data_IF_142166924798
#
_entry.id   IF_142166924798
#
_cell.length_a   1.000
_cell.length_b   1.000
_cell.length_c   1.000
_cell.angle_alpha   90.00
_cell.angle_beta   90.00
_cell.angle_gamma   90.00
#
_symmetry.space_group_name_H-M   'P 1'
#
loop_
_entity.id
_entity.type
_entity.pdbx_description
1 polymer ?
#
# COMPACT_ATOMS: atom_id res chain seq x y z
N UNK A 1 7.64 -9.56 -18.48
CA UNK A 1 8.62 -10.25 -18.22
C UNK A 1 8.93 -10.81 -19.55
N UNK A 2 8.31 -11.57 -20.19
CA UNK A 2 8.53 -12.33 -21.79
C UNK A 2 9.20 -11.68 -22.20
N UNK A 3 8.55 -9.99 -22.38
CA UNK A 3 9.40 -8.72 -23.44
C UNK A 3 10.11 -8.52 -22.90
N UNK A 4 10.65 -8.32 -21.63
CA UNK A 4 11.99 -8.29 -21.10
C UNK A 4 12.84 -9.02 -20.75
N UNK A 5 12.82 -10.70 -21.44
CA UNK A 5 13.14 -11.52 -21.14
C UNK A 5 13.85 -11.89 -19.35
N UNK A 6 13.26 -11.76 -18.74
CA UNK A 6 12.77 -11.91 -17.05
C UNK A 6 12.51 -12.96 -17.10
N UNK A 7 13.10 -14.03 -16.26
CA UNK A 7 12.10 -15.23 -15.81
C UNK A 7 11.79 -14.39 -14.86
N UNK A 8 10.80 -15.46 -14.44
CA UNK A 8 9.41 -15.26 -13.22
C UNK A 8 8.76 -15.76 -12.59
N UNK A 9 8.54 -16.12 -11.67
CA UNK A 9 7.56 -16.89 -11.36
C UNK A 9 6.15 -15.98 -11.08
N UNK A 10 5.50 -16.51 -11.33
CA UNK A 10 3.81 -15.69 -11.27
C UNK A 10 2.92 -16.75 -10.40
N UNK A 11 2.19 -16.16 -9.40
CA UNK A 11 1.32 -16.76 -8.43
C UNK A 11 0.49 -16.28 -8.09
N UNK A 12 -0.92 -16.80 -8.38
CA UNK A 12 -2.26 -15.99 -7.78
C UNK A 12 -2.16 -16.70 -6.37
N UNK A 13 -2.81 -15.41 -5.52
CA UNK A 13 -2.53 -15.74 -4.25
C UNK A 13 -3.02 -14.12 -3.53
N UNK A 14 -3.64 -14.57 -2.19
CA UNK A 14 -3.77 -13.79 -1.36
C UNK A 14 -2.60 -13.65 -0.40
N UNK A 15 -2.16 -12.30 -0.15
CA UNK A 15 -0.89 -11.83 0.75
C UNK A 15 -1.51 -11.88 2.20
N UNK A 16 -2.92 -12.28 2.82
CA UNK A 16 -3.05 -12.79 3.99
C UNK A 16 -3.01 -14.39 4.20
N UNK A 17 -2.66 -14.79 2.94
CA UNK A 17 -2.20 -16.32 2.89
C UNK A 17 -0.95 -16.64 2.81
N UNK A 18 -0.01 -15.26 2.84
CA UNK A 18 1.51 -16.00 2.38
C UNK A 18 2.24 -16.76 3.02
N UNK A 19 2.79 -17.69 3.33
CA UNK A 19 3.16 -19.03 4.03
C UNK A 19 4.83 -19.27 3.98
N UNK A 20 5.81 -18.59 2.51
CA UNK A 20 6.97 -18.13 2.21
C UNK A 20 7.54 -17.92 3.90
N UNK A 21 8.67 -18.50 4.28
CA UNK A 21 9.57 -18.79 5.54
C UNK A 21 11.54 -17.96 4.84
N UNK A 22 11.55 -17.26 5.63
CA UNK A 22 13.06 -16.93 5.20
C UNK A 22 13.78 -17.04 3.89
N UNK A 23 12.56 -16.61 2.94
CA UNK A 23 12.74 -16.97 1.18
C UNK A 23 13.47 -15.61 0.95
N UNK A 24 12.70 -14.14 0.81
CA UNK A 24 13.30 -13.38 0.16
C UNK A 24 14.18 -12.35 0.63
N UNK A 25 15.30 -11.82 -0.21
CA UNK A 25 16.07 -10.74 0.19
C UNK A 25 15.52 -9.46 0.51
N UNK A 26 14.50 -9.35 -0.37
CA UNK A 26 13.24 -8.44 -0.24
C UNK A 26 11.80 -8.48 -1.12
N UNK A 27 10.93 -7.76 -0.61
CA UNK A 27 9.23 -7.74 -0.35
C UNK A 27 9.34 -6.76 -1.10
N UNK A 28 8.42 -6.01 -1.88
CA UNK A 28 7.66 -4.90 -2.81
C UNK A 28 6.32 -5.06 -2.54
N UNK A 29 5.59 -4.08 -1.95
CA UNK A 29 4.81 -3.31 -1.73
C UNK A 29 4.04 -2.37 -2.73
N UNK A 30 3.90 -2.36 -3.74
CA UNK A 30 3.81 -1.02 -4.90
C UNK A 30 2.25 -0.48 -5.23
N UNK A 31 2.21 0.72 -5.82
CA UNK A 31 0.87 1.46 -6.42
C UNK A 31 -0.49 1.48 -4.82
N UNK A 32 0.18 1.91 -3.88
CA UNK A 32 -0.71 1.42 -2.90
C UNK A 32 -1.65 0.04 -2.36
N UNK A 33 -0.87 -0.72 -2.65
CA UNK A 33 -1.33 -2.22 -2.56
C UNK A 33 -1.48 -2.79 -0.55
N UNK A 34 -1.44 -1.85 -0.17
CA UNK A 34 -1.81 -2.01 1.64
C UNK A 34 -2.64 -1.48 2.05
N UNK A 35 -3.18 -1.78 3.13
CA UNK A 35 -4.36 -1.19 3.67
C UNK A 35 -5.49 -1.26 3.11
N UNK A 36 -6.23 -2.06 2.19
CA UNK A 36 -7.73 -2.56 1.77
C UNK A 36 -8.64 -3.45 2.63
N UNK A 37 -7.24 -4.48 4.00
CA UNK A 37 -8.06 -5.15 4.46
C UNK A 37 -8.75 -4.76 6.06
N UNK A 38 -9.28 -5.10 6.91
CA UNK A 38 -9.00 -4.65 8.20
C UNK A 38 -7.88 -4.76 9.10
N UNK A 39 -7.94 -3.86 10.33
CA UNK A 39 -6.69 -3.34 10.96
C UNK A 39 -6.00 -4.90 11.36
N UNK A 40 -6.65 -5.96 11.79
CA UNK A 40 -6.06 -7.50 12.20
C UNK A 40 -5.74 -7.56 10.83
N UNK A 41 -6.40 -7.79 9.94
CA UNK A 41 -6.21 -8.30 8.49
C UNK A 41 -4.49 -7.90 7.91
N UNK A 42 -4.38 -6.36 7.53
CA UNK A 42 -2.98 -5.66 7.32
C UNK A 42 -1.78 -5.92 8.71
N UNK A 43 -2.40 -6.19 9.77
CA UNK A 43 -1.16 -6.15 10.39
C UNK A 43 -0.38 -8.11 10.24
N UNK A 44 -2.18 -8.70 9.76
CA UNK A 44 -1.25 -10.68 9.65
C UNK A 44 -0.58 -10.34 8.56
N UNK A 45 -0.65 -9.16 7.34
CA UNK A 45 0.36 -9.17 6.35
C UNK A 45 1.34 -8.86 6.78
N UNK A 46 1.98 -8.20 7.55
CA UNK A 46 3.04 -7.34 8.24
C UNK A 46 3.52 -8.80 8.70
N UNK A 47 3.32 -9.39 9.51
CA UNK A 47 4.07 -10.29 10.03
C UNK A 47 4.25 -11.47 8.63
N UNK A 48 3.18 -11.70 8.51
CA UNK A 48 4.03 -12.51 6.44
C UNK A 48 5.31 -12.07 5.89
N UNK A 49 4.72 -10.74 5.92
CA UNK A 49 6.07 -9.90 5.11
C UNK A 49 7.31 -10.27 5.90
N UNK A 50 7.37 -10.17 7.56
CA UNK A 50 8.42 -10.30 8.01
C UNK A 50 9.43 -11.81 8.30
N UNK A 51 8.21 -12.88 8.41
CA UNK A 51 8.70 -14.22 7.84
C UNK A 51 8.86 -14.65 6.96
N UNK A 52 8.36 -14.32 5.50
CA UNK A 52 9.12 -14.38 4.82
C UNK A 52 10.20 -14.13 4.37
N UNK A 53 10.67 -12.79 4.93
CA UNK A 53 12.05 -11.98 4.70
C UNK A 53 12.90 -12.67 5.27
N UNK A 54 14.47 -13.21 4.93
CA UNK A 54 15.45 -14.17 5.43
C UNK A 54 15.63 -12.33 6.25
N UNK A 55 16.91 -12.69 7.21
CA UNK A 55 17.52 -11.91 8.46
C UNK A 55 18.01 -11.12 7.83
N UNK A 56 17.98 -9.59 7.83
CA UNK A 56 18.92 -8.53 6.80
C UNK A 56 18.00 -8.44 6.01
N UNK A 57 16.79 -9.05 5.07
CA UNK A 57 16.14 -9.36 4.23
C UNK A 57 15.20 -7.36 4.50
N UNK A 58 14.80 -7.00 3.66
CA UNK A 58 13.68 -5.39 3.27
C UNK A 58 12.37 -5.41 2.98
N UNK A 59 11.58 -4.75 3.20
CA UNK A 59 10.23 -4.84 2.76
C UNK A 59 10.49 -3.19 2.52
N UNK A 60 10.00 -3.32 0.86
CA UNK A 60 9.41 -1.36 0.74
C UNK A 60 7.95 -1.50 0.90
N UNK A 61 7.61 -0.63 1.33
CA UNK A 61 5.89 -0.14 1.25
C UNK A 61 5.51 1.43 0.79
N UNK A 62 5.17 0.94 -0.73
CA UNK A 62 4.55 2.78 -1.14
C UNK A 62 2.75 2.68 -0.60
N UNK A 63 3.13 4.11 0.22
CA UNK A 63 1.59 4.14 0.86
C UNK A 63 1.13 5.99 0.58
N UNK A 64 -0.04 6.05 0.73
CA UNK A 64 -0.92 7.47 0.69
C UNK A 64 -0.10 8.03 1.90
N UNK A 65 -0.10 9.20 2.16
CA UNK A 65 0.20 9.82 3.49
C UNK A 65 -0.81 10.75 3.48
N UNK A 66 -1.51 10.26 4.50
CA UNK A 66 -3.25 10.62 4.85
C UNK A 66 -2.95 12.14 5.14
N UNK A 67 -2.34 13.19 5.69
CA UNK A 67 -2.29 14.49 5.66
C UNK A 67 -1.91 15.12 4.54
N UNK A 68 -1.03 14.61 3.90
CA UNK A 68 -0.54 15.10 2.27
C UNK A 68 -1.90 14.92 1.13
N UNK A 69 -2.48 14.25 1.42
CA UNK A 69 -3.92 13.74 0.38
C UNK A 69 -4.90 14.51 1.03
N UNK A 70 -5.24 14.49 2.33
CA UNK A 70 -6.21 15.23 3.16
C UNK A 70 -6.29 16.62 2.83
N UNK A 71 -4.94 17.25 2.87
CA UNK A 71 -4.89 18.87 2.49
C UNK A 71 -5.44 18.84 1.49
N UNK A 72 -5.34 18.11 0.23
CA UNK A 72 -5.68 18.58 -0.86
C UNK A 72 -6.49 17.63 -1.59
N UNK A 73 -7.77 17.30 -0.90
CA UNK A 73 -8.31 15.89 -1.35
C UNK A 73 -9.44 17.00 -2.54
N UNK A 74 -9.20 16.34 -3.29
CA UNK A 74 -9.86 16.11 -4.62
C UNK A 74 -11.58 15.37 -4.54
N UNK A 75 -12.23 15.74 -4.23
CA UNK A 75 -13.39 15.05 -3.78
C UNK A 75 -14.18 14.56 -5.23
N UNK A 76 -14.54 15.56 -6.14
CA UNK A 76 -14.61 14.61 -7.22
C UNK A 76 -13.66 14.91 -8.83
N UNK A 77 -14.10 13.93 -9.39
CA UNK A 77 -13.23 13.96 -10.19
C UNK A 77 -13.73 13.39 -12.08
N UNK A 78 -13.82 14.10 -13.15
CA UNK A 78 -14.15 13.30 -14.44
C UNK A 78 -13.29 13.60 -15.60
N UNK A 79 -13.05 12.06 -15.80
CA UNK A 79 -11.97 12.00 -17.10
C UNK A 79 -13.38 12.21 -18.51
N UNK A 80 -12.46 12.76 -19.43
CA UNK A 80 -12.83 13.06 -20.57
C UNK A 80 -13.25 11.34 -21.05
N UNK A 81 -12.61 10.16 -20.44
CA UNK A 81 -13.08 8.89 -21.29
C UNK A 81 -14.41 8.56 -20.35
N UNK A 82 -15.47 9.32 -20.20
CA UNK A 82 -17.03 8.80 -19.44
C UNK A 82 -16.74 7.85 -18.16
N UNK A 83 -15.25 8.70 -17.49
CA UNK A 83 -15.10 8.10 -15.78
C UNK A 83 -15.14 9.00 -15.11
N UNK A 84 -15.89 8.55 -14.18
CA UNK A 84 -16.31 9.72 -12.72
C UNK A 84 -16.06 8.92 -11.55
N UNK A 85 -15.38 9.81 -10.87
CA UNK A 85 -15.09 9.35 -9.55
C UNK A 85 -14.91 10.25 -8.37
N UNK A 86 -15.63 9.91 -7.20
CA UNK A 86 -15.77 10.39 -5.87
C UNK A 86 -15.01 10.06 -4.92
N UNK A 87 -14.74 10.98 -4.10
CA UNK A 87 -13.68 10.39 -2.83
C UNK A 87 -14.81 11.02 -1.51
N UNK A 88 -14.72 9.74 -0.42
CA UNK A 88 -15.47 10.35 1.00
C UNK A 88 -13.85 10.22 1.73
N UNK A 89 -13.58 11.00 2.72
CA UNK A 89 -12.38 10.94 4.07
C UNK A 89 -13.47 10.31 4.93
N UNK A 90 -13.67 8.97 5.61
CA UNK A 90 -13.95 8.51 7.15
C UNK A 90 -13.46 8.68 8.04
N UNK A 91 -13.41 9.38 8.86
CA UNK A 91 -12.59 9.83 9.76
C UNK A 91 -12.32 8.27 11.40
N UNK A 92 -13.99 8.06 11.17
CA UNK A 92 -13.86 6.79 12.18
C UNK A 92 -13.12 5.37 12.04
N UNK A 93 -13.24 5.31 10.94
CA UNK A 93 -12.29 4.04 9.63
C UNK A 93 -11.23 4.38 9.80
N UNK A 94 -10.60 5.61 9.05
CA UNK A 94 -9.58 6.47 8.60
C UNK A 94 -9.67 5.63 7.21
N UNK A 95 -10.57 5.55 6.27
CA UNK A 95 -10.86 5.56 5.14
C UNK A 95 -11.42 6.49 4.32
N UNK A 96 -10.00 6.34 2.78
CA UNK A 96 -10.19 6.95 1.93
C UNK A 96 -11.54 5.68 1.32
N UNK A 97 -12.42 6.45 0.89
CA UNK A 97 -13.32 5.51 0.04
C UNK A 97 -13.74 6.52 -1.23
N UNK A 98 -13.44 5.36 -2.18
CA UNK A 98 -13.32 5.74 -3.37
C UNK A 98 -14.88 5.07 -4.58
N UNK A 99 -15.44 5.89 -5.35
CA UNK A 99 -16.80 5.18 -5.57
C UNK A 99 -15.98 5.53 -7.49
N UNK A 100 -15.97 4.66 -7.96
CA UNK A 100 -16.03 4.87 -9.20
C UNK A 100 -16.73 4.41 -10.46
N UNK A 101 -17.22 5.49 -11.50
CA UNK A 101 -18.61 5.26 -12.22
C UNK A 101 -17.72 4.69 -13.39
N UNK A 102 -17.95 3.70 -14.11
CA UNK A 102 -17.10 3.48 -15.47
C UNK A 102 -18.22 3.17 -16.30
N UNK A 103 -18.10 4.12 -17.64
CA UNK A 103 -19.29 3.98 -18.52
C UNK A 103 -18.95 3.25 -19.78
N UNK A 104 -18.94 1.97 -19.67
CA UNK A 104 -18.50 1.25 -21.47
C UNK A 104 -19.66 1.48 -22.46
N UNK A 105 -19.43 0.25 -23.26
CA UNK A 105 -20.16 -0.16 -24.41
C UNK A 105 -21.28 -1.04 -24.22
N UNK A 106 -21.23 -1.78 -22.76
CA UNK A 106 -21.93 -2.34 -22.26
C UNK A 106 -22.56 -2.11 -21.24
N UNK A 107 -22.77 -0.38 -20.82
CA UNK A 107 -23.19 0.15 -19.85
C UNK A 107 -22.74 0.65 -18.54
N UNK A 108 -23.13 0.92 -17.47
CA UNK A 108 -22.48 1.85 -16.73
C UNK A 108 -22.25 0.54 -15.72
N UNK A 109 -20.89 0.66 -14.76
CA UNK A 109 -20.11 -0.45 -14.11
C UNK A 109 -19.82 0.83 -12.79
N UNK A 110 -20.83 0.52 -11.34
CA UNK A 110 -20.03 1.23 -10.45
C UNK A 110 -18.83 0.39 -9.41
N UNK A 111 -18.07 0.57 -9.22
CA UNK A 111 -17.14 0.54 -8.23
C UNK A 111 -16.52 1.47 -7.14
N UNK A 112 -16.60 0.38 -5.62
CA UNK A 112 -16.32 0.99 -4.50
C UNK A 112 -15.78 0.39 -3.72
N UNK A 113 -14.19 0.88 -3.76
CA UNK A 113 -13.29 0.54 -2.93
C UNK A 113 -12.47 1.52 -1.49
N UNK A 114 -12.70 0.61 -0.20
CA UNK A 114 -11.99 1.63 0.30
C UNK A 114 -10.66 0.98 0.90
N UNK A 115 -9.71 1.88 0.80
CA UNK A 115 -8.34 2.07 1.83
C UNK A 115 -7.93 2.80 2.86
N UNK A 116 -7.41 1.90 4.20
CA UNK A 116 -6.80 2.74 5.35
C UNK A 116 -5.89 3.70 5.19
N UNK A 117 -5.54 4.61 5.23
CA UNK A 117 -4.81 5.41 5.25
C UNK A 117 -4.00 5.96 6.62
N UNK A 118 -2.95 4.62 7.00
CA UNK A 118 -2.00 4.85 7.83
C UNK A 118 -1.14 6.00 7.85
N UNK A 119 -1.01 6.57 9.67
CA UNK A 119 -0.08 7.72 9.49
C UNK A 119 1.26 6.86 9.57
N UNK A 120 2.74 7.57 9.48
CA UNK A 120 4.14 7.36 9.57
C UNK A 120 3.85 6.82 10.81
N UNK A 121 3.44 7.11 11.81
CA UNK A 121 3.73 6.50 13.27
C UNK A 121 3.00 5.22 13.21
N UNK A 122 1.83 5.11 13.08
CA UNK A 122 0.99 4.04 13.08
C UNK A 122 1.55 2.77 11.78
N UNK A 123 2.45 3.02 10.83
CA UNK A 123 3.52 1.92 10.02
C UNK A 123 4.09 2.09 11.21
N UNK A 124 4.99 2.67 11.42
CA UNK A 124 6.56 2.31 12.18
C UNK A 124 6.07 1.47 13.54
N UNK A 125 4.88 1.85 14.30
CA UNK A 125 4.15 0.95 15.21
C UNK A 125 4.48 -0.24 14.69
N UNK A 126 3.51 -0.89 13.79
CA UNK A 126 3.27 -1.54 13.06
C UNK A 126 3.93 -2.98 12.80
N UNK A 127 5.13 -1.82 11.79
CA UNK A 127 6.18 -2.94 11.30
C UNK A 127 7.25 -3.20 12.61
N UNK A 128 7.17 -2.43 13.62
CA UNK A 128 7.64 -2.59 14.98
C UNK A 128 7.01 -3.87 15.65
N UNK A 129 6.11 -3.69 15.72
CA UNK A 129 5.22 -5.48 16.25
C UNK A 129 5.61 -6.49 15.54
N UNK A 130 5.67 -6.11 14.29
CA UNK A 130 5.99 -7.28 12.57
C UNK A 130 7.05 -8.11 12.86
N UNK A 131 7.81 -7.49 14.25
CA UNK A 131 9.32 -7.70 13.92
C UNK A 131 10.56 -6.86 12.63
N UNK A 132 10.01 -5.68 12.20
CA UNK A 132 10.44 -4.87 10.78
C UNK A 132 10.89 -3.88 11.71
N UNK A 133 12.30 -3.09 11.49
CA UNK A 133 12.46 -1.33 11.60
C UNK A 133 12.56 -0.64 10.32
N UNK A 134 11.76 0.20 10.62
CA UNK A 134 11.79 1.01 9.61
C UNK A 134 13.10 2.22 9.76
N UNK A 135 13.64 2.06 8.36
CA UNK A 135 14.76 3.25 8.37
C UNK A 135 14.74 4.02 7.52
N UNK A 136 13.91 3.84 6.45
CA UNK A 136 13.65 5.38 5.82
C UNK A 136 12.45 5.79 5.63
N UNK A 137 12.32 6.91 4.81
CA UNK A 137 11.23 7.46 4.11
C UNK A 137 11.01 8.02 3.40
N UNK A 138 10.83 7.78 2.44
CA UNK A 138 10.58 8.96 1.07
C UNK A 138 9.41 9.02 0.54
N UNK A 139 9.24 10.59 0.28
CA UNK A 139 8.56 11.51 -0.39
C UNK A 139 8.01 10.87 -2.17
N UNK A 140 7.26 11.70 -2.84
CA UNK A 140 7.03 11.09 -4.02
C UNK A 140 8.47 11.09 -5.21
N UNK A 141 8.65 10.73 -5.81
CA UNK A 141 10.20 10.73 -6.94
C UNK A 141 11.05 10.49 -5.83
N UNK A 142 10.72 9.91 -4.91
CA UNK A 142 12.82 9.08 -3.71
C UNK A 142 13.11 11.00 -3.48
N UNK A 143 12.65 11.75 -3.14
CA UNK A 143 12.97 12.71 -2.33
C UNK A 143 12.58 12.73 -1.04
N UNK A 144 13.27 13.73 0.29
CA UNK A 144 13.36 13.67 1.40
C UNK A 144 11.28 13.11 1.84
N UNK A 145 11.00 12.83 2.24
CA UNK A 145 9.56 12.76 3.21
C UNK A 145 9.39 14.22 3.93
N UNK A 146 8.28 14.84 3.30
CA UNK A 146 7.64 15.76 4.12
C UNK A 146 6.64 15.41 4.60
N UNK A 147 6.08 15.96 5.72
CA UNK A 147 4.49 16.00 5.93
C UNK A 147 3.41 15.91 5.13
N UNK A 148 3.83 16.87 4.25
CA UNK A 148 3.17 17.83 2.88
C UNK A 148 3.00 16.34 1.63
N UNK A 149 3.80 16.00 2.11
CA UNK A 149 4.03 14.58 0.25
C UNK A 149 2.74 13.64 0.34
N UNK A 150 2.62 13.60 -0.26
CA UNK A 150 1.33 12.62 -0.95
C UNK A 150 1.32 11.49 -0.92
N UNK A 151 2.81 10.82 -1.27
CA UNK A 151 3.44 9.43 -0.54
C UNK A 151 4.33 9.41 -0.01
N UNK A 152 4.41 8.35 0.68
CA UNK A 152 5.58 7.66 1.64
C UNK A 152 5.92 6.12 1.28
N UNK A 153 6.86 6.36 0.39
CA UNK A 153 8.11 4.98 0.19
C UNK A 153 8.69 5.16 1.36
N UNK A 154 8.42 3.56 2.11
CA UNK A 154 9.09 3.53 3.39
C UNK A 154 9.98 1.92 2.72
N UNK A 155 11.15 2.61 3.60
CA UNK A 155 11.78 1.00 3.32
C UNK A 155 11.87 0.30 5.58
N UNK A 156 11.82 -0.84 5.21
CA UNK A 156 11.66 -1.43 6.56
C UNK A 156 12.96 -2.65 6.55
N UNK A 157 13.85 -3.02 7.60
CA UNK A 157 14.48 -4.03 7.92
C UNK A 157 13.82 -5.04 8.53
N UNK A 158 14.06 -5.99 8.50
CA UNK A 158 14.21 -7.39 9.18
C UNK A 158 15.51 -7.56 10.02
N UNK A 159 15.69 -7.53 11.25
CA UNK A 159 17.05 -7.41 11.91
C UNK A 159 17.63 -8.97 11.99
N UNK A 160 18.77 -8.74 11.38
CA UNK A 160 19.66 -9.91 11.69
C UNK A 160 19.91 -10.09 13.22
N UNK A 161 19.08 -11.22 13.50
CA UNK A 161 19.31 -11.87 15.00
C UNK A 161 20.77 -12.10 15.58
#
# INVERSE_FOLDING_TARGET
>A
FAEAKISAELRIGDMRCLSDKNTFDAIVSWFNSFGYFGIEDDFQVLLHFADALRPGGRLLIEAPNRKGILGNLVRRQEAETGKQSSVLWDEVTERLITHLTVTGPDGECEVKSGVRMYSIAQYRLLMQLAGLRLEQVYGEELTPFEETSRRMIMIAVKPKS
#
